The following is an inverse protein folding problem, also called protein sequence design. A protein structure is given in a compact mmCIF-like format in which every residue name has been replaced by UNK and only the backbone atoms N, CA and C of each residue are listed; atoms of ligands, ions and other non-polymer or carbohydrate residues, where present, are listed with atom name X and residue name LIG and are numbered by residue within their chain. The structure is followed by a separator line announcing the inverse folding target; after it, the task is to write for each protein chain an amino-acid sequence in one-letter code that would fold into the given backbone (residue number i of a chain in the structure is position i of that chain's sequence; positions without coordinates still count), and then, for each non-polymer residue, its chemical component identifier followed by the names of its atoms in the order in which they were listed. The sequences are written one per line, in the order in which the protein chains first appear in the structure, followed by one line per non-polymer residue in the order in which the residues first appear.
data_IF_629712618256
#
_entry.id   IF_629712618256
#
_cell.length_a   1.000
_cell.length_b   1.000
_cell.length_c   1.000
_cell.angle_alpha   90.00
_cell.angle_beta   90.00
_cell.angle_gamma   90.00
#
_symmetry.space_group_name_H-M   'P 1'
#
loop_
_entity.id
_entity.type
_entity.pdbx_description
1 polymer ?
#
# COMPACT_ATOMS: atom_id res chain seq x y z
N UNK A 1 -52.65 -1.61 -16.98
CA UNK A 1 -51.47 -2.55 -16.75
C UNK A 1 -50.08 -1.72 -17.11
N UNK A 2 -49.46 -1.95 -15.94
CA UNK A 2 -47.70 -1.61 -16.30
C UNK A 2 -46.99 -0.19 -16.46
N UNK A 3 -47.31 0.85 -15.17
CA UNK A 3 -45.72 0.75 -14.56
C UNK A 3 -44.47 0.83 -15.64
N UNK A 4 -43.64 1.04 -15.55
CA UNK A 4 -42.45 2.07 -15.03
C UNK A 4 -42.29 3.13 -15.32
N UNK A 5 -41.58 4.38 -14.55
CA UNK A 5 -41.22 5.34 -14.56
C UNK A 5 -39.78 5.01 -14.59
N UNK A 6 -38.98 5.56 -15.68
CA UNK A 6 -37.40 5.33 -15.71
C UNK A 6 -36.90 7.31 -14.98
N UNK A 7 -36.81 7.46 -13.95
CA UNK A 7 -36.16 8.12 -13.61
C UNK A 7 -34.43 7.90 -13.89
N UNK A 8 -33.76 8.62 -14.62
CA UNK A 8 -32.56 9.29 -15.17
C UNK A 8 -31.69 9.84 -13.64
N UNK A 9 -31.64 8.74 -12.65
CA UNK A 9 -30.33 9.26 -11.68
C UNK A 9 -29.06 9.69 -12.40
N UNK A 10 -29.11 11.18 -12.66
CA UNK A 10 -27.56 11.72 -12.69
C UNK A 10 -26.75 11.51 -11.46
N UNK A 11 -25.71 10.73 -11.36
CA UNK A 11 -25.37 10.73 -9.89
C UNK A 11 -23.77 11.13 -10.63
N UNK A 12 -24.35 12.35 -10.48
CA UNK A 12 -23.28 13.90 -10.17
C UNK A 12 -22.38 13.35 -8.67
N UNK A 13 -21.44 12.47 -8.93
CA UNK A 13 -19.85 12.47 -8.12
C UNK A 13 -19.00 13.71 -8.18
N UNK A 14 -19.58 15.14 -7.65
CA UNK A 14 -18.69 16.05 -7.43
C UNK A 14 -18.27 16.08 -6.09
N UNK A 15 -17.44 14.79 -5.86
CA UNK A 15 -16.39 14.64 -4.48
C UNK A 15 -15.60 16.16 -4.36
N UNK A 16 -16.27 17.20 -3.78
CA UNK A 16 -15.98 18.04 -2.90
C UNK A 16 -14.77 17.89 -1.93
N UNK A 17 -13.64 17.90 -3.11
CA UNK A 17 -12.45 17.58 -2.34
C UNK A 17 -11.91 19.11 -1.35
N UNK A 18 -12.23 19.29 -0.85
CA UNK A 18 -12.25 20.81 0.45
C UNK A 18 -10.64 20.58 0.76
N UNK A 19 -9.75 20.99 -0.06
CA UNK A 19 -8.25 21.40 -0.30
C UNK A 19 -8.04 22.27 1.34
N UNK A 20 -8.24 21.73 2.33
CA UNK A 20 -7.25 21.96 3.44
C UNK A 20 -6.15 22.46 3.16
N UNK A 21 -5.28 22.73 2.25
CA UNK A 21 -4.02 23.51 2.24
C UNK A 21 -3.62 24.27 4.00
N UNK A 22 -3.39 23.28 4.40
CA UNK A 22 -2.49 23.57 5.79
C UNK A 22 -1.17 23.28 5.42
N UNK A 23 -0.50 24.39 5.64
CA UNK A 23 0.89 24.23 5.22
C UNK A 23 0.99 23.72 6.62
N UNK A 24 1.23 22.52 7.15
CA UNK A 24 2.18 22.31 8.08
C UNK A 24 3.35 21.31 7.39
N UNK A 25 4.33 21.03 7.95
CA UNK A 25 5.22 20.31 7.50
C UNK A 25 5.15 18.46 7.49
N UNK A 26 4.11 18.28 6.20
CA UNK A 26 4.05 16.48 6.33
C UNK A 26 4.91 15.33 7.02
N UNK A 27 4.78 15.34 8.19
CA UNK A 27 5.69 14.17 8.32
C UNK A 27 5.60 12.94 7.74
N UNK A 28 7.13 12.76 7.30
CA UNK A 28 6.94 11.69 6.48
C UNK A 28 6.71 10.05 6.70
N UNK A 29 5.92 9.80 8.17
CA UNK A 29 5.22 8.68 8.55
C UNK A 29 4.03 8.88 7.83
N UNK A 30 3.18 10.32 7.47
CA UNK A 30 2.03 10.82 7.00
C UNK A 30 1.96 10.50 5.61
N UNK A 31 3.17 10.64 4.93
CA UNK A 31 3.50 10.87 3.42
C UNK A 31 3.66 9.91 3.16
N UNK A 32 4.10 8.54 3.68
CA UNK A 32 4.38 7.00 3.60
C UNK A 32 2.62 6.50 3.74
N UNK A 33 2.12 6.58 4.87
CA UNK A 33 0.70 6.43 4.89
C UNK A 33 -0.28 6.88 4.04
N UNK A 34 -0.14 7.87 3.46
CA UNK A 34 -0.63 8.58 2.83
C UNK A 34 -0.57 7.69 0.68
N UNK A 35 0.96 6.81 0.17
CA UNK A 35 1.27 6.66 -0.62
C UNK A 35 0.48 5.17 -0.38
N UNK A 36 0.53 4.54 0.76
CA UNK A 36 -0.41 2.84 1.23
C UNK A 36 -1.66 3.36 0.50
N UNK A 37 -2.36 3.83 1.30
CA UNK A 37 -3.81 4.05 0.91
C UNK A 37 -4.10 4.54 -0.55
N UNK A 38 -3.47 5.38 -0.80
CA UNK A 38 -3.35 5.66 -2.28
C UNK A 38 -3.20 4.16 -3.36
N UNK A 39 -2.17 3.53 -2.90
CA UNK A 39 -1.93 2.77 -3.71
C UNK A 39 -3.44 1.59 -3.71
N UNK A 40 -4.06 0.93 -2.47
CA UNK A 40 -4.98 0.47 -2.09
C UNK A 40 -5.97 0.74 -2.57
N UNK A 41 -6.31 2.19 -3.12
CA UNK A 41 -7.33 2.47 -3.75
C UNK A 41 -7.40 1.95 -5.24
N UNK A 42 -6.11 2.51 -6.12
CA UNK A 42 -5.34 2.22 -7.13
C UNK A 42 -5.76 0.61 -7.72
N UNK A 43 -5.63 -0.37 -6.28
CA UNK A 43 -5.45 -1.73 -6.71
C UNK A 43 -7.03 -2.22 -6.58
N UNK A 44 -7.83 -1.39 -5.89
CA UNK A 44 -9.69 -1.57 -5.83
C UNK A 44 -10.42 -1.31 -7.48
N UNK A 45 -10.04 -0.20 -7.81
CA UNK A 45 -10.07 0.23 -9.41
C UNK A 45 -9.43 -0.39 -9.85
N UNK A 46 -8.55 -1.18 -10.45
CA UNK A 46 -7.85 -1.89 -11.02
C UNK A 46 -8.05 -3.36 -10.99
N UNK A 47 -8.71 -4.00 -10.01
CA UNK A 47 -9.30 -5.29 -9.61
C UNK A 47 -10.75 -5.38 -10.23
N UNK A 48 -11.83 -3.87 -10.20
CA UNK A 48 -12.82 -3.60 -10.68
C UNK A 48 -12.60 -3.44 -11.89
N UNK A 49 -11.81 -2.50 -12.68
CA UNK A 49 -11.53 -2.11 -13.81
C UNK A 49 -12.29 -3.21 -14.99
N UNK A 50 -13.16 -2.68 -16.22
CA UNK A 50 -13.62 -3.57 -17.35
C UNK A 50 -13.71 -2.34 -18.27
N UNK A 51 -12.13 -2.50 -19.06
CA UNK A 51 -11.95 -2.06 -20.02
C UNK A 51 -13.13 -2.24 -21.43
N UNK A 52 -13.33 -1.06 -22.39
CA UNK A 52 -14.48 -1.36 -23.25
C UNK A 52 -13.02 -2.39 -24.43
N UNK A 53 -12.02 -1.90 -24.28
CA UNK A 53 -11.21 -3.07 -25.46
C UNK A 53 -9.70 -2.82 -25.15
N UNK A 54 -8.84 -3.69 -25.94
CA UNK A 54 -7.77 -4.14 -25.21
C UNK A 54 -6.56 -2.59 -24.96
N UNK A 55 -7.19 -1.66 -26.27
CA UNK A 55 -6.26 -0.50 -26.54
C UNK A 55 -6.64 0.31 -25.17
N UNK A 56 -7.76 0.67 -24.86
CA UNK A 56 -8.05 1.75 -23.33
C UNK A 56 -7.37 0.85 -22.13
N UNK A 57 -7.45 -1.02 -22.04
CA UNK A 57 -6.96 -1.42 -21.12
C UNK A 57 -5.13 -0.97 -21.02
N UNK A 58 -4.61 -0.96 -22.12
CA UNK A 58 -2.86 -0.92 -22.49
C UNK A 58 -2.42 0.24 -22.25
N UNK A 59 -3.30 1.39 -22.53
CA UNK A 59 -2.95 3.05 -22.47
C UNK A 59 -3.40 3.09 -21.16
N UNK A 60 -4.50 2.87 -20.17
CA UNK A 60 -4.39 2.43 -18.86
C UNK A 60 -3.44 2.15 -17.94
N UNK A 61 -3.11 1.14 -18.07
CA UNK A 61 -1.41 0.04 -17.42
C UNK A 61 -0.26 0.72 -18.01
N UNK A 62 0.14 1.52 -19.20
CA UNK A 62 0.70 2.75 -19.42
C UNK A 62 1.10 3.69 -18.58
N UNK A 63 -0.09 4.17 -18.10
CA UNK A 63 0.12 5.22 -17.27
C UNK A 63 -0.16 4.73 -16.36
N UNK A 64 -0.17 4.09 -15.87
CA UNK A 64 -0.06 3.04 -13.81
C UNK A 64 1.15 3.21 -14.15
N UNK A 65 2.21 2.40 -15.04
CA UNK A 65 3.42 2.33 -15.04
C UNK A 65 4.30 3.58 -14.99
N UNK A 66 3.54 4.75 -15.50
CA UNK A 66 4.54 5.59 -15.84
C UNK A 66 4.57 6.83 -14.70
N UNK A 67 2.99 6.68 -13.65
CA UNK A 67 3.37 7.01 -12.46
C UNK A 67 4.49 6.38 -11.52
N UNK A 68 4.25 5.18 -11.21
CA UNK A 68 5.09 4.21 -10.62
C UNK A 68 6.97 4.66 -11.03
N UNK A 69 7.09 4.95 -12.22
CA UNK A 69 8.42 5.15 -12.63
C UNK A 69 8.42 6.54 -12.43
N UNK A 70 7.79 6.97 -12.19
CA UNK A 70 7.98 8.92 -11.79
C UNK A 70 7.75 8.51 -10.16
N UNK A 71 7.24 8.25 -9.72
CA UNK A 71 7.17 8.27 -8.07
C UNK A 71 8.50 7.70 -7.97
N UNK A 72 9.07 6.37 -7.94
CA UNK A 72 10.32 5.67 -7.40
C UNK A 72 12.02 6.70 -8.15
N UNK A 73 11.43 7.20 -9.18
CA UNK A 73 12.64 8.58 -9.54
C UNK A 73 12.41 9.74 -8.55
N UNK A 74 11.29 9.97 -7.63
CA UNK A 74 10.85 11.18 -6.78
C UNK A 74 11.14 11.20 -5.53
N UNK A 75 10.58 9.69 -5.53
CA UNK A 75 11.02 9.17 -3.94
C UNK A 75 10.80 8.18 -3.76
N UNK A 76 11.60 7.10 -3.24
CA UNK A 76 12.24 5.77 -3.27
C UNK A 76 11.43 5.56 -2.17
N UNK A 77 11.00 6.37 -1.44
CA UNK A 77 10.96 5.60 0.19
C UNK A 77 8.99 5.55 -0.17
N UNK A 78 8.21 6.26 -0.75
CA UNK A 78 7.33 6.36 -1.17
C UNK A 78 6.82 5.59 -2.15
N UNK A 79 7.60 5.28 -2.76
CA UNK A 79 7.60 4.59 -3.96
C UNK A 79 7.54 3.04 -3.47
N UNK A 80 8.41 2.75 -2.03
CA UNK A 80 8.08 1.58 -1.43
C UNK A 80 6.86 1.28 -0.89
N UNK A 81 6.06 2.70 0.05
CA UNK A 81 5.19 2.46 0.45
C UNK A 81 3.89 2.54 -0.42
N UNK A 82 3.82 2.58 -1.64
CA UNK A 82 2.57 2.66 -2.82
C UNK A 82 3.34 1.08 -3.34
N UNK A 83 4.03 0.74 -3.47
CA UNK A 83 4.32 -1.16 -4.37
C UNK A 83 4.10 -1.90 -2.65
N UNK A 84 4.25 -1.56 -1.46
CA UNK A 84 3.51 -2.27 -0.13
C UNK A 84 1.75 -1.90 -0.55
N UNK A 85 1.48 -1.03 -0.63
CA UNK A 85 -0.40 -1.10 -0.59
C UNK A 85 -0.59 -2.02 -1.55
N UNK A 86 -0.17 -1.99 -2.79
CA UNK A 86 -0.68 -2.56 -3.92
C UNK A 86 -0.03 -4.21 -3.75
N UNK A 87 0.65 -4.48 -3.28
CA UNK A 87 0.68 -5.84 -3.29
C UNK A 87 -0.27 -6.68 -2.13
N UNK A 88 -0.25 -5.70 -0.59
CA UNK A 88 -1.17 -6.37 0.35
C UNK A 88 -2.78 -6.00 -0.19
N UNK A 89 -3.21 -5.44 -1.08
CA UNK A 89 -4.19 -5.43 -1.72
C UNK A 89 -4.59 -6.51 -2.98
N UNK A 90 -3.66 -6.41 -3.74
CA UNK A 90 -3.67 -7.34 -4.62
C UNK A 90 -3.23 -9.13 -3.90
N UNK A 91 -3.03 -9.38 -2.92
CA UNK A 91 -2.60 -10.30 -2.20
C UNK A 91 -3.86 -10.73 -1.74
N UNK A 92 -4.67 -9.70 -0.64
CA UNK A 92 -5.87 -10.26 -0.35
C UNK A 92 -7.18 -10.32 -1.48
N UNK A 93 -7.01 -9.51 -2.72
CA UNK A 93 -7.59 -9.99 -3.39
C UNK A 93 -7.44 -11.22 -4.18
N UNK A 94 -6.50 -11.85 -4.35
CA UNK A 94 -6.21 -13.24 -4.50
C UNK A 94 -6.44 -14.51 -4.02
N UNK A 95 -6.91 -14.17 -2.38
CA UNK A 95 -7.69 -15.21 -1.70
C UNK A 95 -9.19 -15.30 -1.99
N UNK A 96 -9.83 -13.92 -2.43
CA UNK A 96 -11.17 -14.04 -2.41
C UNK A 96 -11.23 -13.97 -3.88
N UNK A 97 -10.55 -13.96 -5.05
CA UNK A 97 -10.78 -13.91 -6.07
C UNK A 97 -10.99 -15.20 -6.91
N UNK A 98 -12.40 -15.86 -6.83
CA UNK A 98 -12.34 -17.21 -7.52
C UNK A 98 -12.11 -16.71 -9.41
N UNK A 99 -11.60 -17.32 -9.77
CA UNK A 99 -10.55 -17.13 -11.11
C UNK A 99 -11.04 -17.06 -12.62
N UNK A 100 -12.32 -16.69 -12.43
CA UNK A 100 -13.10 -16.21 -13.93
C UNK A 100 -13.52 -14.42 -13.94
N UNK A 101 -13.10 -14.25 -13.35
CA UNK A 101 -13.67 -12.80 -13.55
C UNK A 101 -12.96 -11.28 -14.00
N UNK A 102 -11.18 -12.00 -14.42
CA UNK A 102 -10.40 -11.23 -15.04
C UNK A 102 -9.84 -11.56 -16.50
N UNK A 103 -9.35 -10.58 -17.54
CA UNK A 103 -8.99 -11.09 -18.55
C UNK A 103 -7.37 -11.25 -18.33
N UNK A 104 -6.82 -11.55 -19.37
CA UNK A 104 -5.45 -12.14 -19.75
C UNK A 104 -4.55 -11.00 -19.55
N UNK A 105 -5.26 -9.84 -20.08
CA UNK A 105 -4.56 -8.37 -19.77
C UNK A 105 -4.16 -8.14 -18.36
N UNK A 106 -5.49 -8.26 -17.12
CA UNK A 106 -5.14 -7.80 -15.87
C UNK A 106 -4.02 -8.94 -15.21
N UNK A 107 -4.15 -10.21 -15.49
CA UNK A 107 -3.40 -11.16 -15.14
C UNK A 107 -1.60 -10.51 -15.31
N UNK A 108 -1.42 -10.56 -16.74
CA UNK A 108 -0.33 -9.99 -17.16
C UNK A 108 0.48 -9.07 -16.43
N UNK A 109 -0.58 -7.82 -16.35
CA UNK A 109 0.41 -6.92 -14.97
C UNK A 109 -0.22 -6.83 -13.87
N UNK A 110 -0.84 -7.52 -13.30
CA UNK A 110 -1.48 -8.26 -12.14
C UNK A 110 -0.14 -9.30 -11.24
N UNK A 111 0.49 -10.09 -12.46
CA UNK A 111 1.63 -10.57 -11.98
C UNK A 111 2.98 -9.54 -11.23
N UNK A 112 2.60 -8.32 -11.55
CA UNK A 112 4.21 -7.77 -11.31
C UNK A 112 3.82 -7.33 -9.89
N UNK A 113 2.68 -7.40 -9.03
CA UNK A 113 2.75 -6.82 -8.01
C UNK A 113 2.51 -8.46 -7.09
N UNK A 114 2.06 -9.29 -7.79
CA UNK A 114 1.74 -10.88 -6.77
C UNK A 114 4.02 -11.28 -6.85
N UNK A 115 4.25 -11.04 -8.48
CA UNK A 115 5.95 -11.68 -8.03
C UNK A 115 6.89 -10.98 -7.59
N UNK A 116 6.69 -9.88 -6.65
CA UNK A 116 8.03 -8.60 -6.29
C UNK A 116 8.05 -9.48 -4.63
N UNK A 117 8.62 -10.73 -4.09
CA UNK A 117 8.95 -10.41 -2.74
C UNK A 117 10.71 -10.01 -2.89
N UNK A 118 11.43 -9.29 -3.70
CA UNK A 118 12.61 -8.70 -4.21
C UNK A 118 12.67 -7.52 -2.88
N UNK A 119 11.93 -6.64 -2.48
CA UNK A 119 11.72 -5.51 -1.47
C UNK A 119 11.92 -5.58 -0.28
N UNK A 120 11.01 -7.07 0.21
CA UNK A 120 11.00 -7.02 1.78
C UNK A 120 11.64 -8.13 2.61
N UNK A 121 12.66 -8.63 2.02
CA UNK A 121 13.93 -8.96 2.69
C UNK A 121 14.40 -7.96 3.38
N UNK A 122 13.34 -6.67 4.41
CA UNK A 122 13.84 -6.16 5.64
C UNK A 122 13.31 -6.39 6.65
N UNK A 123 13.81 -7.39 7.39
CA UNK A 123 12.76 -7.91 8.62
C UNK A 123 13.06 -6.65 9.56
N UNK A 124 12.01 -6.31 10.09
CA UNK A 124 12.28 -5.43 11.22
C UNK A 124 13.31 -5.52 12.44
N UNK A 125 14.33 -4.07 12.45
CA UNK A 125 15.00 -3.94 13.56
C UNK A 125 14.40 -3.74 14.64
N UNK A 126 14.14 -5.16 15.04
CA UNK A 126 14.15 -5.15 16.44
C UNK A 126 15.55 -4.39 16.96
N UNK A 127 15.20 -3.37 17.89
CA UNK A 127 15.71 -2.67 18.50
C UNK A 127 15.55 -3.22 19.87
N UNK A 128 16.59 -4.57 20.46
CA UNK A 128 16.30 -5.27 21.70
C UNK A 128 16.87 -3.98 22.45
N UNK A 129 16.62 -3.20 23.31
CA UNK A 129 17.02 -2.36 24.12
C UNK A 129 17.18 -3.24 25.37
N UNK A 130 19.00 -3.77 25.27
CA UNK A 130 18.62 -4.49 26.77
C UNK A 130 19.39 -3.41 27.57
N UNK A 131 18.33 -2.84 28.46
CA UNK A 131 19.05 -3.02 30.06
C UNK A 131 19.45 -3.84 31.04
N UNK A 132 20.51 -3.69 30.40
CA UNK A 132 21.51 -4.59 31.49
C UNK A 132 21.87 -4.16 32.78
N UNK A 133 20.74 -3.94 34.12
CA UNK A 133 21.39 -3.06 35.13
C UNK A 133 21.48 -4.43 36.15
N UNK A 134 23.15 -4.50 36.12
CA UNK A 134 24.19 -5.12 36.82
C UNK A 134 24.28 -4.77 38.51
N UNK A 135 23.22 -5.17 39.15
CA UNK A 135 23.34 -5.23 40.84
C UNK A 135 24.47 -6.05 41.24
N UNK A 136 25.59 -5.25 41.65
CA UNK A 136 27.10 -6.33 42.26
C UNK A 136 26.42 -6.20 44.02
N UNK A 137 26.46 -7.42 44.51
CA UNK A 137 26.43 -7.48 45.57
C UNK A 137 27.88 -7.16 46.53
N UNK A 138 27.73 -6.28 47.41
CA UNK A 138 29.05 -6.45 47.99
C UNK A 138 29.18 -7.41 48.83
N UNK A 139 31.01 -7.63 49.20
CA UNK A 139 31.38 -8.63 49.23
C UNK A 139 32.23 -7.97 50.74
N UNK A 140 31.33 -8.34 51.79
CA UNK A 140 32.47 -8.32 53.23
C UNK A 140 32.92 -9.09 53.39
N UNK A 141 34.23 -8.82 53.53
CA UNK A 141 35.22 -10.03 53.80
C UNK A 141 35.12 -9.89 56.08
N UNK A 142 35.07 -11.23 56.68
CA UNK A 142 35.31 -10.98 57.76
C UNK A 142 36.72 -11.13 57.97
N UNK A 143 37.37 -10.23 58.87
CA UNK A 143 38.67 -11.55 59.06
C UNK A 143 38.70 -11.76 60.78
N UNK A 144 38.63 -12.99 60.51
CA UNK A 144 39.06 -13.82 61.95
C UNK A 144 40.58 -13.30 62.01
N UNK A 145 40.64 -12.49 63.01
CA UNK A 145 42.28 -12.14 63.70
C UNK A 145 42.59 -13.22 64.59
N UNK A 146 42.99 -14.37 64.78
CA UNK A 146 43.93 -14.84 65.77
C UNK A 146 44.55 -16.25 65.56
#
# INVERSE_FOLDING_TARGET
MKQIQTLLAIGLFIGSFSTFAQQGEVNEEQKLSYYEQRAQQDAQYEQELRAENEEEAEEFWEDQQAYEKGLKKRDKKAYKAYMKGKRDAYEEHAEHCHHHHHSAHFYYYADHYYSSPRYYRSSPRRSTISTGVRVGAPRVRLGIGL
#
